data_IF_507862770901
#
_entry.id   IF_507862770901
#
_cell.length_a   1.000
_cell.length_b   1.000
_cell.length_c   1.000
_cell.angle_alpha   90.00
_cell.angle_beta   90.00
_cell.angle_gamma   90.00
#
_symmetry.space_group_name_H-M   'P 1'
#
loop_
_entity.id
_entity.type
_entity.pdbx_description
1 polymer ?
#
# COMPACT_ATOMS: atom_id res chain seq x y z
N UNK A 1 -9.26 21.58 16.71
CA UNK A 1 -8.18 22.23 15.45
C UNK A 1 -9.42 23.26 15.25
N UNK A 2 -8.83 23.97 16.01
CA UNK A 2 -9.99 25.21 15.21
C UNK A 2 -9.90 25.77 14.01
N UNK A 3 -10.54 25.73 13.03
CA UNK A 3 -10.84 25.78 11.57
C UNK A 3 -10.24 27.23 10.83
N UNK A 4 -8.97 27.80 11.57
CA UNK A 4 -8.99 28.84 10.91
C UNK A 4 -8.99 29.12 9.59
N UNK A 5 -9.68 29.95 8.88
CA UNK A 5 -9.65 30.80 7.79
C UNK A 5 -8.47 29.81 6.22
N UNK A 6 -7.09 30.55 7.26
CA UNK A 6 -6.01 29.83 6.53
C UNK A 6 -5.77 28.16 6.54
N UNK A 7 -6.62 27.34 6.96
CA UNK A 7 -6.13 25.90 7.47
C UNK A 7 -7.57 25.33 5.90
N UNK A 8 -8.84 26.54 6.43
CA UNK A 8 -10.24 25.70 5.64
C UNK A 8 -9.16 26.03 3.75
N UNK A 9 -8.90 26.98 3.39
CA UNK A 9 -8.12 27.21 2.41
C UNK A 9 -6.87 26.23 2.02
N UNK A 10 -6.45 26.04 2.59
CA UNK A 10 -5.46 25.27 2.29
C UNK A 10 -5.77 23.23 1.76
N UNK A 11 -6.59 23.20 2.68
CA UNK A 11 -7.84 22.07 2.44
C UNK A 11 -8.50 21.80 1.46
N UNK A 12 -8.94 23.41 1.06
CA UNK A 12 -9.87 22.95 -0.83
C UNK A 12 -8.68 22.92 -1.48
N UNK A 13 -7.73 24.13 -1.10
CA UNK A 13 -6.06 23.62 -2.53
C UNK A 13 -6.25 22.57 -2.46
N UNK A 14 -5.76 21.63 -1.54
CA UNK A 14 -4.90 20.49 -1.63
C UNK A 14 -5.97 19.11 -2.15
N UNK A 15 -7.46 19.72 -1.72
CA UNK A 15 -8.45 18.88 -2.07
C UNK A 15 -8.45 18.93 -3.63
N UNK A 16 -8.39 20.28 -4.48
CA UNK A 16 -8.64 20.37 -5.82
C UNK A 16 -7.45 20.19 -6.74
N UNK A 17 -6.33 20.59 -6.12
CA UNK A 17 -4.64 19.84 -6.68
C UNK A 17 -5.09 18.17 -6.71
N UNK A 18 -5.74 17.40 -5.52
CA UNK A 18 -5.53 16.03 -6.05
C UNK A 18 -6.56 15.79 -6.70
N UNK A 19 -7.56 15.85 -7.21
CA UNK A 19 -8.93 15.68 -7.98
C UNK A 19 -7.95 15.81 -9.51
N UNK A 20 -7.24 17.07 -9.52
CA UNK A 20 -6.55 17.84 -10.58
C UNK A 20 -5.60 16.30 -11.02
N UNK A 21 -4.64 16.33 -10.06
CA UNK A 21 -3.69 15.08 -10.52
C UNK A 21 -4.07 13.84 -10.85
N UNK A 22 -5.06 13.72 -10.30
CA UNK A 22 -5.74 12.29 -10.29
C UNK A 22 -6.28 12.25 -11.83
N UNK A 23 -7.01 13.40 -12.15
CA UNK A 23 -7.83 13.51 -13.58
C UNK A 23 -6.84 13.59 -14.87
N UNK A 24 -6.09 14.33 -14.26
CA UNK A 24 -4.47 14.18 -15.59
C UNK A 24 -3.71 13.13 -15.29
N UNK A 25 -3.64 12.58 -14.58
CA UNK A 25 -2.71 11.55 -14.44
C UNK A 25 -3.21 10.03 -15.23
N UNK A 26 -4.58 9.87 -14.54
CA UNK A 26 -5.33 8.82 -15.19
C UNK A 26 -6.15 8.90 -16.84
N UNK A 27 -6.38 10.46 -16.93
CA UNK A 27 -6.82 10.50 -18.25
C UNK A 27 -5.00 10.59 -19.54
N UNK A 28 -3.89 10.71 -19.24
CA UNK A 28 -2.75 10.06 -19.34
C UNK A 28 -2.28 8.79 -20.01
N UNK A 29 -3.26 8.19 -18.91
CA UNK A 29 -2.46 6.43 -18.51
C UNK A 29 -3.78 5.81 -18.77
N UNK A 30 -4.66 5.80 -19.41
CA UNK A 30 -5.98 4.96 -19.93
C UNK A 30 -5.40 3.90 -20.85
N UNK A 31 -5.42 2.80 -19.80
CA UNK A 31 -5.04 1.73 -20.68
C UNK A 31 -6.07 0.80 -21.09
N UNK A 32 -6.62 0.49 -22.26
CA UNK A 32 -7.55 -0.53 -22.85
C UNK A 32 -7.32 -1.48 -22.36
N UNK A 33 -7.30 -2.05 -21.02
CA UNK A 33 -7.21 -3.69 -20.92
C UNK A 33 -8.55 -3.98 -21.47
N UNK A 34 -8.80 -4.26 -22.56
CA UNK A 34 -9.87 -5.66 -22.98
C UNK A 34 -10.04 -6.78 -22.37
N UNK A 35 -10.65 -6.60 -21.49
CA UNK A 35 -10.94 -8.10 -20.96
C UNK A 35 -12.09 -8.12 -21.45
N UNK A 36 -12.74 -8.78 -23.06
CA UNK A 36 -14.24 -9.36 -22.79
C UNK A 36 -14.36 -10.74 -22.16
N UNK A 37 -13.31 -11.41 -21.38
CA UNK A 37 -14.05 -12.18 -20.12
C UNK A 37 -14.56 -11.46 -18.92
N UNK A 38 -14.31 -10.57 -18.76
CA UNK A 38 -15.24 -9.86 -17.53
C UNK A 38 -16.59 -9.35 -17.70
N UNK A 39 -16.91 -9.71 -18.44
CA UNK A 39 -18.63 -9.74 -19.19
C UNK A 39 -19.41 -11.40 -18.67
N UNK A 40 -18.43 -12.24 -18.45
CA UNK A 40 -18.79 -13.58 -17.76
C UNK A 40 -19.01 -13.66 -16.59
N UNK A 41 -18.46 -13.11 -15.62
CA UNK A 41 -18.56 -13.24 -14.30
C UNK A 41 -20.18 -12.78 -13.34
N UNK A 42 -20.40 -13.43 -12.83
CA UNK A 42 -21.81 -12.40 -12.12
C UNK A 42 -21.96 -13.37 -10.81
N UNK A 43 -22.94 -12.52 -10.23
CA UNK A 43 -23.26 -12.93 -8.40
C UNK A 43 -24.37 -13.89 -8.55
N UNK A 44 -24.10 -15.14 -8.20
CA UNK A 44 -25.03 -15.69 -7.49
C UNK A 44 -25.57 -15.93 -5.96
N UNK A 45 -26.67 -16.39 -5.65
CA UNK A 45 -26.54 -16.95 -4.34
C UNK A 45 -27.61 -18.50 -4.39
N UNK A 46 -26.82 -19.37 -3.73
CA UNK A 46 -27.44 -20.85 -3.93
C UNK A 46 -28.46 -21.34 -3.08
N UNK A 47 -29.41 -21.83 -3.98
CA UNK A 47 -30.74 -21.84 -3.66
C UNK A 47 -31.40 -23.17 -3.08
N UNK A 48 -30.61 -24.41 -3.92
CA UNK A 48 -30.51 -25.84 -3.81
C UNK A 48 -29.34 -26.34 -4.27
N UNK A 49 -28.88 -27.79 -3.66
CA UNK A 49 -27.91 -28.87 -4.13
C UNK A 49 -28.90 -29.75 -4.95
N UNK A 50 -28.73 -29.88 -5.99
CA UNK A 50 -29.36 -30.87 -6.53
C UNK A 50 -28.98 -32.54 -6.71
N UNK A 51 -27.52 -32.23 -7.06
CA UNK A 51 -26.71 -33.27 -6.74
C UNK A 51 -25.19 -33.32 -6.73
N UNK A 52 -24.51 -34.43 -5.67
CA UNK A 52 -23.12 -34.36 -5.46
C UNK A 52 -22.69 -35.68 -6.06
N UNK A 53 -21.65 -35.65 -7.24
CA UNK A 53 -21.09 -36.86 -8.20
C UNK A 53 -19.90 -36.72 -7.21
N UNK A 54 -19.76 -38.22 -6.83
CA UNK A 54 -17.56 -38.31 -6.65
C UNK A 54 -17.10 -39.69 -8.00
N UNK A 55 -16.26 -38.69 -8.60
CA UNK A 55 -15.79 -39.61 -9.69
C UNK A 55 -13.94 -40.07 -9.03
N UNK A 56 -13.48 -40.54 -9.96
CA UNK A 56 -12.18 -41.40 -9.58
C UNK A 56 -11.18 -40.28 -10.92
N UNK A 57 -10.28 -39.48 -11.14
CA UNK A 57 -9.98 -38.85 -12.20
C UNK A 57 -8.41 -39.81 -12.38
N UNK A 58 -7.97 -40.81 -13.36
CA UNK A 58 -6.62 -41.16 -13.02
C UNK A 58 -5.59 -39.97 -13.23
N UNK A 59 -4.62 -40.01 -12.38
CA UNK A 59 -3.21 -39.19 -12.85
C UNK A 59 -1.98 -39.67 -13.11
N UNK A 60 -2.22 -40.84 -13.27
CA UNK A 60 -1.08 -41.67 -13.38
C UNK A 60 -2.15 -43.01 -13.42
N UNK A 61 -0.85 -44.63 -13.85
CA UNK A 61 -1.41 -45.77 -14.02
C UNK A 61 -1.71 -46.25 -12.71
N UNK A 62 -1.40 -45.64 -11.63
CA UNK A 62 -1.23 -46.48 -10.03
C UNK A 62 -1.81 -45.03 -9.74
N UNK A 63 -2.13 -43.97 -9.90
CA UNK A 63 -2.67 -43.66 -8.82
C UNK A 63 -4.19 -42.48 -9.51
N UNK A 64 -5.22 -42.44 -8.53
CA UNK A 64 -6.20 -41.80 -9.41
C UNK A 64 -6.47 -41.01 -7.99
N UNK A 65 -6.88 -39.63 -8.46
CA UNK A 65 -7.52 -38.99 -7.48
C UNK A 65 -9.47 -38.50 -7.74
N UNK A 66 -9.68 -38.15 -6.30
CA UNK A 66 -11.01 -38.43 -6.89
C UNK A 66 -11.70 -36.57 -6.62
N UNK A 67 -12.57 -36.67 -7.33
CA UNK A 67 -12.92 -35.25 -8.15
C UNK A 67 -14.22 -35.20 -7.31
N UNK A 68 -14.98 -34.49 -6.85
CA UNK A 68 -16.30 -33.82 -6.78
C UNK A 68 -17.03 -32.86 -7.16
N UNK A 69 -18.34 -33.52 -8.09
CA UNK A 69 -18.65 -32.30 -9.11
C UNK A 69 -20.17 -31.97 -7.98
N UNK A 70 -20.38 -30.55 -7.32
CA UNK A 70 -21.23 -30.74 -7.02
C UNK A 70 -22.14 -29.78 -7.77
N UNK A 71 -23.66 -30.31 -8.23
CA UNK A 71 -24.65 -29.36 -9.03
C UNK A 71 -25.54 -29.11 -8.33
N UNK A 72 -25.52 -27.07 -8.26
CA UNK A 72 -26.79 -26.46 -7.49
C UNK A 72 -27.74 -25.66 -8.23
N UNK A 73 -28.34 -25.28 -7.67
CA UNK A 73 -29.35 -24.46 -8.27
C UNK A 73 -29.12 -22.94 -7.75
N UNK A 74 -29.22 -22.08 -8.70
CA UNK A 74 -28.86 -20.18 -7.96
C UNK A 74 -29.74 -19.53 -8.61
N UNK A 75 -30.09 -18.49 -7.87
CA UNK A 75 -30.47 -16.99 -8.30
C UNK A 75 -29.55 -16.31 -8.78
N UNK A 76 -29.42 -16.44 -9.59
CA UNK A 76 -28.70 -14.98 -10.06
C UNK A 76 -28.47 -13.58 -10.02
N UNK A 77 -27.71 -12.52 -9.22
CA UNK A 77 -28.15 -11.37 -8.23
C UNK A 77 -27.38 -10.18 -9.69
N UNK A 78 -27.27 -10.66 -10.47
CA UNK A 78 -26.35 -9.61 -11.25
C UNK A 78 -26.33 -10.36 -12.91
N UNK A 79 -25.99 -9.60 -14.07
CA UNK A 79 -26.05 -9.78 -15.35
C UNK A 79 -27.49 -9.59 -15.56
N UNK A 80 -27.39 -10.30 -17.06
CA UNK A 80 -28.80 -10.26 -18.27
C UNK A 80 -30.12 -10.61 -17.67
N UNK A 81 -29.66 -12.26 -16.44
CA UNK A 81 -30.42 -13.49 -16.66
C UNK A 81 -30.78 -13.19 -14.90
N UNK A 82 -30.49 -11.29 -14.48
CA UNK A 82 -30.73 -11.60 -13.02
C UNK A 82 -32.14 -11.62 -12.68
N UNK A 83 -32.26 -12.24 -11.04
CA UNK A 83 -33.87 -12.59 -10.50
C UNK A 83 -33.58 -14.11 -11.43
N UNK A 84 -33.12 -14.56 -12.35
CA UNK A 84 -33.72 -16.21 -12.99
C UNK A 84 -32.51 -17.42 -12.05
N UNK A 85 -33.59 -18.65 -11.61
CA UNK A 85 -33.10 -19.66 -10.81
C UNK A 85 -32.27 -20.32 -12.50
N UNK A 86 -31.15 -20.41 -12.21
CA UNK A 86 -30.15 -21.30 -13.13
C UNK A 86 -29.50 -22.17 -12.42
N UNK A 87 -28.84 -23.37 -13.08
CA UNK A 87 -28.22 -24.43 -12.67
C UNK A 87 -26.68 -24.45 -12.83
N UNK A 88 -25.67 -24.76 -11.83
CA UNK A 88 -24.67 -23.98 -11.59
C UNK A 88 -23.78 -25.90 -11.65
N UNK A 89 -22.57 -25.62 -11.70
CA UNK A 89 -21.54 -26.36 -11.08
C UNK A 89 -20.31 -26.45 -10.32
N UNK A 90 -20.17 -26.69 -9.26
CA UNK A 90 -18.58 -26.71 -8.54
C UNK A 90 -17.85 -28.08 -8.78
N UNK A 91 -16.62 -28.24 -9.19
CA UNK A 91 -15.77 -29.23 -9.15
C UNK A 91 -14.70 -29.39 -8.37
N UNK A 92 -14.29 -29.89 -7.24
CA UNK A 92 -13.47 -29.72 -6.51
C UNK A 92 -12.44 -31.39 -6.69
N UNK A 93 -11.49 -30.94 -6.98
CA UNK A 93 -10.24 -31.44 -7.53
C UNK A 93 -9.65 -31.46 -6.30
N UNK A 94 -9.30 -32.89 -5.27
CA UNK A 94 -8.79 -33.20 -4.16
C UNK A 94 -7.04 -33.64 -4.90
N UNK A 95 -6.72 -33.30 -5.85
CA UNK A 95 -5.10 -32.97 -6.23
C UNK A 95 -4.94 -31.91 -6.10
N UNK A 96 -5.55 -31.03 -5.69
CA UNK A 96 -5.51 -29.78 -5.42
C UNK A 96 -4.64 -29.29 -3.59
N UNK A 97 -3.31 -29.03 -3.10
CA UNK A 97 -3.12 -29.13 -1.99
C UNK A 97 -4.01 -28.09 -0.65
N UNK A 98 -4.78 -27.45 -1.29
CA UNK A 98 -5.62 -26.58 -0.84
C UNK A 98 -7.25 -27.06 -1.14
N UNK A 99 -7.58 -27.83 -0.05
CA UNK A 99 -9.12 -27.90 -0.61
C UNK A 99 -10.15 -26.98 -0.88
N UNK A 100 -10.70 -26.91 -1.69
CA UNK A 100 -12.01 -25.87 -1.95
C UNK A 100 -12.96 -26.55 -0.81
N UNK A 101 -13.38 -25.12 -0.06
CA UNK A 101 -14.93 -25.38 0.57
C UNK A 101 -16.04 -26.01 -0.37
N UNK A 102 -16.71 -26.80 -0.15
CA UNK A 102 -18.16 -27.31 -0.97
C UNK A 102 -19.25 -26.17 -0.52
N UNK A 103 -19.90 -25.80 -1.73
CA UNK A 103 -21.19 -24.86 -1.45
C UNK A 103 -21.72 -25.35 -0.92
N UNK A 104 -22.95 -24.57 0.28
CA UNK A 104 -24.15 -24.67 1.02
C UNK A 104 -25.10 -23.83 0.52
N UNK A 105 -25.95 -24.31 1.18
CA UNK A 105 -27.87 -23.51 0.88
C UNK A 105 -27.37 -22.20 1.20
N UNK A 106 -27.67 -20.79 0.38
CA UNK A 106 -27.88 -19.50 1.23
C UNK A 106 -26.08 -18.97 0.74
N UNK A 107 -25.47 -19.35 0.41
CA UNK A 107 -23.70 -19.22 0.04
C UNK A 107 -24.25 -18.29 -1.50
N UNK A 108 -23.33 -16.99 -0.95
CA UNK A 108 -23.29 -16.02 -2.20
C UNK A 108 -22.68 -16.64 -2.58
N UNK A 109 -22.15 -16.21 -3.57
CA UNK A 109 -21.28 -17.42 -5.02
C UNK A 109 -20.94 -16.27 -6.08
N UNK A 110 -19.55 -16.43 -7.08
CA UNK A 110 -19.52 -15.73 -8.19
C UNK A 110 -19.67 -16.76 -8.82
N UNK A 111 -20.35 -17.23 -10.09
CA UNK A 111 -20.27 -17.69 -11.34
C UNK A 111 -19.46 -17.73 -12.39
N UNK A 112 -18.87 -18.10 -13.22
CA UNK A 112 -18.44 -17.62 -14.53
C UNK A 112 -19.20 -18.38 -15.40
N UNK A 113 -19.60 -17.74 -16.62
CA UNK A 113 -20.39 -18.00 -17.53
C UNK A 113 -19.70 -18.51 -19.11
N UNK A 114 -20.19 -20.09 -19.18
CA UNK A 114 -19.59 -20.17 -20.53
C UNK A 114 -20.63 -20.42 -21.59
N UNK A 115 -21.15 -19.82 -22.89
CA UNK A 115 -22.21 -20.04 -23.59
C UNK A 115 -22.13 -21.32 -24.48
N UNK A 116 -20.85 -21.68 -24.73
CA UNK A 116 -20.46 -22.48 -25.20
C UNK A 116 -20.41 -24.60 -24.79
N UNK A 117 -20.40 -23.69 -23.42
CA UNK A 117 -20.45 -25.44 -22.90
C UNK A 117 -21.55 -26.22 -23.36
N UNK A 118 -21.34 -27.89 -23.66
CA UNK A 118 -22.03 -28.98 -23.71
C UNK A 118 -23.24 -29.20 -23.29
N UNK A 119 -23.53 -28.67 -22.05
CA UNK A 119 -24.06 -29.26 -21.16
C UNK A 119 -25.20 -27.79 -20.69
N UNK A 120 -26.06 -27.66 -20.33
CA UNK A 120 -26.92 -26.88 -19.89
C UNK A 120 -26.49 -26.35 -18.34
N UNK A 121 -26.06 -27.37 -17.53
CA UNK A 121 -25.81 -27.47 -16.09
C UNK A 121 -24.31 -27.28 -15.86
N UNK A 122 -23.57 -27.18 -17.08
CA UNK A 122 -21.97 -26.83 -17.23
C UNK A 122 -21.62 -25.20 -17.48
N UNK A 123 -23.10 -24.27 -18.24
CA UNK A 123 -23.07 -23.03 -18.44
C UNK A 123 -22.85 -22.14 -17.22
N UNK A 124 -22.50 -22.71 -16.38
CA UNK A 124 -22.70 -21.59 -15.01
C UNK A 124 -21.62 -22.32 -14.27
N UNK A 125 -20.30 -22.05 -13.84
CA UNK A 125 -19.18 -22.61 -13.22
C UNK A 125 -19.01 -21.75 -11.59
N UNK A 126 -19.11 -22.16 -11.18
CA UNK A 126 -18.65 -21.82 -9.48
C UNK A 126 -17.04 -21.45 -9.99
N UNK A 127 -16.70 -20.12 -10.02
CA UNK A 127 -15.48 -19.26 -9.87
C UNK A 127 -14.76 -18.76 -8.38
N UNK A 128 -15.91 -18.42 -7.52
CA UNK A 128 -15.38 -17.91 -6.44
C UNK A 128 -16.49 -17.74 -4.86
N UNK A 129 -16.14 -17.88 -3.92
CA UNK A 129 -17.12 -17.03 -2.85
C UNK A 129 -17.18 -15.46 -2.77
N UNK A 130 -18.42 -15.10 -2.69
CA UNK A 130 -18.49 -13.86 -2.76
C UNK A 130 -18.20 -12.94 -1.16
N UNK A 131 -16.82 -12.75 -0.85
CA UNK A 131 -16.64 -12.41 -0.12
C UNK A 131 -16.67 -10.69 -0.35
N UNK A 132 -17.48 -9.53 -0.64
CA UNK A 132 -17.32 -8.59 -0.82
C UNK A 132 -18.41 -8.32 -0.02
N UNK A 133 -18.66 -8.48 0.87
CA UNK A 133 -19.94 -7.88 1.64
C UNK A 133 -19.30 -7.87 2.63
N UNK A 134 -18.81 -8.92 3.21
CA UNK A 134 -17.62 -8.99 4.34
C UNK A 134 -16.72 -8.23 4.43
N UNK A 135 -16.42 -7.99 3.84
CA UNK A 135 -14.99 -7.30 3.18
C UNK A 135 -15.68 -5.21 3.20
N UNK A 136 -16.95 -5.08 2.83
CA UNK A 136 -17.00 -3.40 2.86
C UNK A 136 -17.71 -3.29 4.40
N UNK A 137 -18.14 -4.31 5.12
CA UNK A 137 -18.74 -4.57 6.15
C UNK A 137 -17.32 -3.84 7.27
N UNK A 138 -16.06 -4.74 7.11
CA UNK A 138 -14.60 -4.50 7.72
C UNK A 138 -14.58 -3.31 7.85
N UNK A 139 -14.22 -2.77 6.12
CA UNK A 139 -14.07 -1.57 5.93
C UNK A 139 -14.94 -0.35 6.51
N UNK A 140 -16.13 -0.14 6.23
CA UNK A 140 -16.94 0.43 7.15
C UNK A 140 -17.17 0.43 8.61
N UNK A 141 -16.83 -0.53 9.12
CA UNK A 141 -16.57 -0.35 10.46
C UNK A 141 -15.27 0.47 10.98
N UNK A 142 -14.23 -0.21 9.99
CA UNK A 142 -13.04 0.51 10.31
C UNK A 142 -12.97 2.44 10.35
N UNK A 143 -13.26 3.00 8.55
CA UNK A 143 -13.96 3.91 8.81
C UNK A 143 -14.58 4.78 9.75
N UNK A 144 -15.73 4.14 10.33
CA UNK A 144 -16.70 4.39 11.29
C UNK A 144 -16.02 4.71 12.68
N UNK A 145 -15.06 3.69 13.05
CA UNK A 145 -13.94 3.76 14.43
C UNK A 145 -12.71 5.20 14.28
N UNK A 146 -12.03 5.15 13.03
CA UNK A 146 -11.45 6.09 12.69
C UNK A 146 -12.57 7.88 13.02
N UNK A 147 -13.23 8.26 12.57
CA UNK A 147 -14.28 8.92 12.70
C UNK A 147 -14.64 9.53 14.35
N UNK A 148 -15.02 8.07 15.03
CA UNK A 148 -15.48 8.34 15.95
C UNK A 148 -14.10 8.80 17.35
N UNK A 149 -13.29 8.37 16.82
CA UNK A 149 -12.16 8.16 17.90
C UNK A 149 -10.89 9.62 17.38
N UNK A 150 -11.36 9.75 16.10
CA UNK A 150 -10.11 10.90 15.48
C UNK A 150 -10.71 11.73 15.55
N UNK A 151 -12.40 12.05 15.44
CA UNK A 151 -13.31 13.29 15.67
C UNK A 151 -12.97 14.21 14.15
N UNK A 152 -12.59 15.07 13.90
CA UNK A 152 -12.18 15.97 12.73
C UNK A 152 -10.81 15.80 12.21
N UNK A 153 -9.94 14.82 13.06
CA UNK A 153 -9.01 14.58 12.32
C UNK A 153 -8.92 13.72 12.13
N UNK A 154 -9.86 12.74 12.12
CA UNK A 154 -10.48 11.05 11.87
C UNK A 154 -10.90 11.14 10.36
N UNK A 155 -11.57 12.23 10.19
CA UNK A 155 -11.90 12.78 8.56
C UNK A 155 -11.27 13.31 7.67
N UNK A 156 -10.30 14.10 8.01
CA UNK A 156 -8.99 14.37 7.05
C UNK A 156 -8.10 13.07 6.55
N UNK A 157 -7.92 12.10 7.76
CA UNK A 157 -7.07 10.81 7.72
C UNK A 157 -7.81 9.55 7.03
N UNK A 158 -8.78 10.19 6.82
CA UNK A 158 -9.97 8.93 6.02
C UNK A 158 -9.77 9.84 4.53
N UNK A 159 -10.25 11.22 4.64
CA UNK A 159 -10.02 11.47 2.87
C UNK A 159 -8.48 11.34 2.39
N UNK A 160 -7.02 11.81 3.30
CA UNK A 160 -6.07 11.28 2.81
C UNK A 160 -5.88 9.71 2.63
N UNK A 161 -6.61 9.05 3.17
CA UNK A 161 -6.12 7.87 2.64
C UNK A 161 -7.32 7.09 1.45
N UNK A 162 -8.09 7.80 1.20
CA UNK A 162 -8.97 7.75 0.13
C UNK A 162 -7.82 8.18 -1.36
N UNK A 163 -7.59 9.40 -1.23
CA UNK A 163 -6.75 9.98 -2.02
C UNK A 163 -5.42 9.25 -2.60
N UNK A 164 -4.55 8.62 -1.27
CA UNK A 164 -3.23 7.45 -1.76
C UNK A 164 -4.14 6.19 -2.33
N UNK A 165 -5.31 5.86 -1.85
CA UNK A 165 -5.32 4.65 -2.53
C UNK A 165 -5.80 4.98 -4.05
N UNK A 166 -6.69 6.09 -4.59
CA UNK A 166 -7.16 6.54 -5.69
C UNK A 166 -5.85 6.82 -6.78
N UNK A 167 -4.69 7.59 -6.34
CA UNK A 167 -3.36 7.73 -6.56
C UNK A 167 -2.25 6.59 -7.07
N UNK A 168 -2.47 5.81 -6.40
CA UNK A 168 -1.96 4.25 -6.43
C UNK A 168 -2.63 3.53 -7.84
N UNK A 169 -4.14 3.73 -7.47
CA UNK A 169 -5.30 2.44 -8.67
C UNK A 169 -5.12 3.14 -9.68
N UNK A 170 -5.32 4.53 -9.73
CA UNK A 170 -5.29 5.79 -11.15
C UNK A 170 -4.28 5.95 -11.63
N UNK A 171 -3.44 6.45 -10.97
CA UNK A 171 -2.05 6.71 -11.30
C UNK A 171 -0.67 6.61 -11.61
N UNK A 172 -0.61 5.59 -10.72
CA UNK A 172 0.49 4.85 -10.12
C UNK A 172 0.87 3.50 -10.88
N UNK A 173 0.08 2.46 -10.90
CA UNK A 173 -0.27 1.12 -11.86
C UNK A 173 -0.22 1.16 -13.31
N UNK A 174 -1.60 2.38 -13.88
CA UNK A 174 -1.68 2.94 -14.94
C UNK A 174 -0.78 3.37 -15.94
N UNK A 175 0.65 4.32 -14.90
CA UNK A 175 1.61 4.74 -15.41
C UNK A 175 2.81 3.74 -15.57
N UNK A 176 2.93 2.53 -14.72
CA UNK A 176 3.64 1.29 -14.80
C UNK A 176 3.31 0.53 -16.25
N UNK A 177 2.18 0.51 -16.14
CA UNK A 177 1.69 -0.64 -17.19
C UNK A 177 1.64 0.33 -18.73
N UNK A 178 1.49 1.38 -18.39
CA UNK A 178 2.07 2.00 -19.91
C UNK A 178 3.51 2.20 -20.18
N UNK A 179 4.26 1.56 -19.36
CA UNK A 179 5.76 2.03 -19.58
C UNK A 179 6.09 3.07 -19.85
N UNK A 180 6.15 3.86 -18.50
CA UNK A 180 6.08 5.31 -18.08
C UNK A 180 7.67 4.76 -17.48
N UNK A 181 8.70 5.59 -16.71
CA UNK A 181 9.75 5.14 -15.83
C UNK A 181 9.32 5.32 -14.70
N UNK A 182 9.15 4.00 -13.95
CA UNK A 182 9.02 3.48 -13.00
C UNK A 182 9.44 4.33 -12.01
N UNK A 183 10.70 4.79 -12.02
CA UNK A 183 11.43 5.35 -10.40
C UNK A 183 10.86 6.59 -10.66
N UNK A 184 10.96 7.40 -11.69
CA UNK A 184 10.48 9.17 -11.72
C UNK A 184 8.83 9.27 -11.31
N UNK A 185 8.24 7.96 -11.64
CA UNK A 185 6.73 8.27 -11.66
C UNK A 185 6.75 7.62 -9.71
N UNK A 186 7.62 6.71 -8.98
CA UNK A 186 7.29 6.58 -7.79
C UNK A 186 7.79 8.05 -7.04
N UNK A 187 8.94 8.85 -7.59
CA UNK A 187 9.22 9.81 -7.09
C UNK A 187 8.27 11.05 -7.14
N UNK A 188 7.53 11.50 -8.01
CA UNK A 188 6.64 12.06 -8.00
C UNK A 188 5.05 11.83 -7.50
N UNK A 189 4.71 10.41 -7.18
CA UNK A 189 3.59 10.31 -6.19
C UNK A 189 4.21 9.51 -4.93
N UNK A 190 5.35 9.30 -4.81
CA UNK A 190 5.71 9.54 -3.00
C UNK A 190 5.58 11.07 -2.47
N UNK A 191 6.08 11.90 -3.50
CA UNK A 191 6.06 13.26 -3.23
C UNK A 191 4.51 13.95 -2.99
N UNK A 192 4.01 13.54 -4.04
CA UNK A 192 2.06 13.71 -3.87
C UNK A 192 1.65 13.41 -2.54
N UNK A 193 1.94 11.78 -2.16
CA UNK A 193 1.08 11.69 -0.82
C UNK A 193 1.62 12.39 0.10
N UNK A 194 3.23 12.47 0.00
CA UNK A 194 3.49 13.14 1.43
C UNK A 194 3.01 14.63 1.90
N UNK A 195 3.20 15.24 0.34
CA UNK A 195 2.59 16.54 0.76
C UNK A 195 0.91 16.47 0.64
N UNK A 196 0.46 15.73 0.77
CA UNK A 196 -1.15 15.82 0.14
C UNK A 196 -1.40 15.61 1.94
N UNK A 197 -1.12 14.06 2.33
CA UNK A 197 -1.57 13.53 3.83
C UNK A 197 -0.76 14.03 4.57
N UNK A 198 0.13 14.98 4.65
CA UNK A 198 0.65 15.95 5.89
C UNK A 198 -0.09 17.19 5.96
N UNK A 199 -0.49 18.07 4.48
CA UNK A 199 -1.10 19.20 4.60
C UNK A 199 -2.59 18.84 4.78
N UNK A 200 -3.04 17.87 4.73
CA UNK A 200 -4.53 17.24 5.12
C UNK A 200 -5.05 17.08 6.61
N UNK A 201 -3.91 16.76 6.67
CA UNK A 201 -4.03 16.34 8.34
C UNK A 201 -3.75 17.63 9.28
N UNK A 202 -2.62 17.72 9.17
CA UNK A 202 -1.88 18.77 10.11
C UNK A 202 -2.11 20.69 9.79
N UNK A 203 -2.52 20.37 8.34
CA UNK A 203 -2.66 21.88 7.56
C UNK A 203 -0.99 22.36 7.66
N UNK A 204 -1.26 23.86 6.91
CA UNK A 204 0.14 24.42 6.50
C UNK A 204 0.55 24.86 7.62
N UNK A 205 1.70 24.67 8.12
CA UNK A 205 2.52 25.41 9.66
C UNK A 205 3.78 24.83 9.62
N UNK A 206 4.78 25.52 10.42
CA UNK A 206 6.12 25.50 10.52
C UNK A 206 6.28 23.24 11.10
N UNK A 207 5.39 23.08 11.51
CA UNK A 207 6.02 21.81 12.20
C UNK A 207 5.62 20.84 10.89
N UNK A 208 4.14 20.81 10.11
CA UNK A 208 4.16 20.49 8.79
C UNK A 208 5.02 20.47 7.70
N UNK A 209 5.63 21.64 7.37
CA UNK A 209 6.77 21.84 6.53
C UNK A 209 7.83 21.32 7.08
N UNK A 210 8.70 21.12 8.69
CA UNK A 210 9.46 20.34 8.61
C UNK A 210 9.49 18.94 8.48
N UNK A 211 8.23 18.17 9.10
CA UNK A 211 7.62 16.79 8.95
C UNK A 211 8.08 16.45 7.11
N UNK A 212 7.61 17.16 6.50
CA UNK A 212 7.16 16.92 4.87
C UNK A 212 9.07 17.08 4.53
N UNK A 213 9.59 18.28 4.89
CA UNK A 213 11.29 17.69 4.43
C UNK A 213 12.24 16.52 5.22
N UNK A 214 11.88 16.14 6.43
CA UNK A 214 12.38 15.37 6.73
C UNK A 214 12.57 13.99 6.07
N UNK A 215 10.74 14.04 6.47
CA UNK A 215 10.25 12.60 5.45
C UNK A 215 10.61 12.58 3.50
N UNK A 216 11.05 13.80 3.08
CA UNK A 216 11.90 13.78 2.02
C UNK A 216 13.15 13.22 2.17
N UNK A 217 13.66 13.85 2.90
CA UNK A 217 15.32 13.35 3.17
C UNK A 217 15.16 11.53 3.69
N UNK A 218 14.42 11.11 4.18
CA UNK A 218 14.39 9.86 5.25
C UNK A 218 14.14 8.72 3.81
N UNK A 219 13.25 8.99 2.29
CA UNK A 219 12.66 8.51 1.63
C UNK A 219 14.01 8.31 0.38
N UNK A 220 14.52 9.35 0.02
CA UNK A 220 15.70 9.87 -0.76
C UNK A 220 16.82 9.27 -0.33
N UNK A 221 17.37 9.02 0.92
CA UNK A 221 18.33 8.05 1.52
C UNK A 221 18.25 6.85 1.20
N UNK A 222 16.66 6.23 1.51
CA UNK A 222 16.22 5.25 1.51
C UNK A 222 16.33 4.59 -0.32
N UNK A 223 15.77 5.81 -0.65
CA UNK A 223 15.65 4.99 -2.25
C UNK A 223 17.17 5.19 -3.28
N UNK A 224 18.10 6.03 -2.50
CA UNK A 224 19.98 5.63 -2.60
C UNK A 224 20.52 4.79 -2.47
N UNK A 225 19.54 4.08 -1.43
CA UNK A 225 20.65 2.86 -0.80
C UNK A 225 20.27 1.54 -1.49
N UNK A 226 18.53 1.75 -1.58
CA UNK A 226 18.23 0.56 -2.47
C UNK A 226 18.63 0.26 -3.93
N UNK A 227 18.84 1.56 -4.99
CA UNK A 227 19.46 1.49 -6.06
C UNK A 227 20.89 1.16 -5.97
N UNK A 228 21.63 1.12 -4.42
CA UNK A 228 23.60 0.82 -4.59
C UNK A 228 22.92 -0.43 -4.28
N UNK A 229 22.33 -1.08 -3.27
CA UNK A 229 22.80 -2.47 -2.84
C UNK A 229 21.75 -3.28 -3.70
N UNK A 230 20.80 -2.99 -4.74
CA UNK A 230 20.06 -3.75 -5.69
C UNK A 230 21.55 -4.00 -6.62
N UNK A 231 22.29 -3.04 -7.08
CA UNK A 231 23.82 -3.35 -7.83
C UNK A 231 24.29 -4.46 -7.45
N UNK A 232 24.68 -4.33 -6.06
CA UNK A 232 25.79 -5.16 -5.05
C UNK A 232 25.30 -5.98 -5.19
N UNK A 233 23.84 -6.73 -4.70
CA UNK A 233 23.36 -7.98 -4.63
C UNK A 233 22.55 -8.61 -5.66
N UNK A 234 22.86 -7.70 -7.38
CA UNK A 234 22.60 -8.15 -8.86
C UNK A 234 21.73 -8.87 -8.41
N UNK A 235 20.36 -7.52 -7.64
CA UNK A 235 18.80 -8.02 -8.24
C UNK A 235 18.73 -7.92 -9.90
N UNK A 236 17.87 -8.96 -10.40
CA UNK A 236 17.44 -8.98 -11.36
C UNK A 236 15.82 -8.02 -11.51
N UNK A 237 15.07 -8.62 -10.45
CA UNK A 237 13.69 -8.24 -10.57
C UNK A 237 12.83 -9.29 -10.56
N UNK A 238 13.27 -10.60 -10.61
CA UNK A 238 12.55 -11.95 -11.13
C UNK A 238 12.16 -12.51 -9.38
N UNK A 239 11.57 -11.72 -8.69
CA UNK A 239 11.29 -12.13 -7.09
C UNK A 239 10.45 -13.48 -6.79
N UNK A 240 8.78 -13.61 -7.80
CA UNK A 240 8.11 -14.16 -7.83
C UNK A 240 7.65 -14.88 -8.83
N UNK A 241 6.31 -15.75 -8.84
CA UNK A 241 5.72 -16.29 -10.05
C UNK A 241 5.01 -14.81 -10.50
N UNK A 242 4.17 -14.17 -9.48
CA UNK A 242 3.76 -12.99 -9.99
C UNK A 242 4.93 -11.70 -10.78
N UNK A 243 5.68 -12.20 -10.86
CA UNK A 243 6.96 -11.39 -11.78
C UNK A 243 7.23 -11.93 -12.92
N UNK A 244 6.98 -13.67 -12.77
CA UNK A 244 6.73 -14.13 -14.46
C UNK A 244 5.41 -13.90 -15.17
N UNK A 245 4.21 -13.60 -14.33
CA UNK A 245 3.24 -13.56 -15.33
C UNK A 245 3.42 -12.24 -15.65
N UNK A 246 3.83 -10.99 -15.38
CA UNK A 246 4.48 -9.67 -15.55
C UNK A 246 5.18 -9.90 -16.92
N UNK A 247 6.23 -10.81 -16.85
CA UNK A 247 7.09 -10.68 -18.10
C UNK A 247 6.16 -11.06 -19.33
N UNK A 248 5.39 -12.56 -18.72
CA UNK A 248 4.53 -13.13 -20.06
C UNK A 248 3.60 -12.27 -20.61
N UNK A 249 2.94 -11.60 -19.89
CA UNK A 249 2.15 -10.58 -19.98
C UNK A 249 2.46 -9.72 -21.33
N UNK A 250 1.97 -9.83 -23.05
CA UNK A 250 2.33 -8.94 -23.93
C UNK A 250 1.65 -7.81 -24.16
N UNK A 251 2.42 -6.76 -22.91
CA UNK A 251 2.24 -5.40 -22.98
C UNK A 251 2.86 -4.78 -24.11
N UNK A 252 2.40 -3.65 -24.33
CA UNK A 252 2.58 -2.88 -25.70
C UNK A 252 4.48 -2.19 -25.15
N UNK A 253 5.08 -2.13 -24.37
CA UNK A 253 6.11 -1.63 -23.59
C UNK A 253 6.33 -3.32 -22.68
N UNK A 254 7.84 -3.27 -22.67
CA UNK A 254 8.55 -4.51 -21.11
C UNK A 254 8.33 -3.64 -19.66
N UNK A 255 8.37 -4.03 -18.50
CA UNK A 255 7.85 -3.71 -17.98
C UNK A 255 9.40 -3.87 -16.54
N UNK A 256 9.65 -2.81 -16.39
CA UNK A 256 10.80 -2.44 -15.91
C UNK A 256 10.98 -3.37 -14.23
N UNK A 257 11.07 -4.81 -13.84
CA UNK A 257 10.67 -5.38 -12.87
C UNK A 257 11.42 -4.84 -11.93
N UNK A 258 12.85 -4.25 -12.03
CA UNK A 258 13.69 -4.13 -10.80
C UNK A 258 13.10 -2.29 -10.33
N UNK A 259 12.60 -1.58 -11.25
CA UNK A 259 12.05 -0.20 -10.82
C UNK A 259 10.71 -0.86 -10.00
N UNK A 260 10.18 -1.84 -10.47
CA UNK A 260 8.79 -2.52 -9.53
C UNK A 260 9.15 -2.80 -7.63
N UNK A 261 10.56 -3.48 -8.14
CA UNK A 261 10.90 -3.64 -6.33
C UNK A 261 11.42 -2.53 -5.77
N UNK A 262 12.49 -1.41 -6.77
CA UNK A 262 12.60 -0.41 -5.87
C UNK A 262 11.26 0.19 -5.34
N UNK A 263 10.28 0.41 -6.02
CA UNK A 263 8.82 1.39 -5.68
C UNK A 263 8.47 0.74 -5.19
N UNK A 264 8.41 -0.77 -4.72
CA UNK A 264 7.61 -1.05 -3.63
C UNK A 264 8.57 -0.82 -1.68
N UNK A 265 9.93 -0.63 -1.79
CA UNK A 265 10.98 -0.63 -0.77
C UNK A 265 10.42 0.75 -0.46
N UNK A 266 10.40 1.84 -1.90
CA UNK A 266 10.13 3.53 -1.26
C UNK A 266 8.58 3.40 -0.42
N UNK A 267 7.77 2.90 -1.36
CA UNK A 267 6.30 3.34 -1.03
C UNK A 267 6.23 2.69 0.04
N UNK A 268 5.93 1.36 0.26
CA UNK A 268 5.99 0.69 0.95
C UNK A 268 6.88 1.58 3.39
N UNK A 269 7.85 2.12 2.75
CA UNK A 269 8.58 2.42 3.88
C UNK A 269 8.21 4.29 3.92
N UNK A 270 7.38 4.42 3.05
CA UNK A 270 6.75 5.96 2.98
C UNK A 270 6.13 6.21 4.61
N UNK A 271 5.15 4.93 4.78
CA UNK A 271 4.12 5.41 6.06
C UNK A 271 4.60 5.49 7.57
N UNK A 272 6.00 4.65 7.45
CA UNK A 272 6.47 5.01 8.45
C UNK A 272 7.60 5.92 8.62
N UNK A 273 8.06 6.45 7.68
CA UNK A 273 8.83 7.43 7.74
C UNK A 273 8.38 8.61 8.12
N UNK A 274 7.09 8.58 7.36
CA UNK A 274 6.30 9.83 7.52
C UNK A 274 5.79 9.87 9.01
N UNK A 275 5.54 8.56 9.99
CA UNK A 275 4.73 9.28 11.03
C UNK A 275 5.89 9.30 11.93
N UNK A 276 7.25 9.07 11.80
CA UNK A 276 8.90 9.35 12.69
C UNK A 276 8.72 10.74 12.41
N UNK A 277 8.70 11.27 10.84
CA UNK A 277 8.86 12.71 10.65
C UNK A 277 7.76 13.80 11.80
N UNK A 278 6.64 13.01 11.56
CA UNK A 278 5.76 14.17 11.65
C UNK A 278 5.61 13.88 13.73
N UNK A 279 6.14 12.66 14.31
CA UNK A 279 6.50 12.89 15.77
C UNK A 279 7.40 13.61 15.93
N UNK A 280 8.54 13.38 15.38
CA UNK A 280 9.66 14.16 15.89
C UNK A 280 9.59 15.71 15.36
N UNK A 281 8.53 16.29 14.36
CA UNK A 281 8.57 17.70 13.96
C UNK A 281 7.57 18.31 15.14
N UNK A 282 6.17 17.32 15.76
CA UNK A 282 5.25 17.80 16.53
C UNK A 282 6.16 17.90 18.06
N UNK A 283 6.76 17.04 18.42
CA UNK A 283 7.23 17.66 19.40
C UNK A 283 8.41 18.16 19.78
N UNK A 284 9.24 18.70 18.49
CA UNK A 284 9.68 19.37 18.81
C UNK A 284 9.43 21.01 18.51
N UNK A 285 8.10 21.70 17.80
CA UNK A 285 7.47 22.47 17.85
C UNK A 285 6.73 23.13 19.22
N UNK A 286 6.48 21.69 19.90
CA UNK A 286 6.03 22.27 21.56
C UNK A 286 7.09 22.51 21.81
N UNK A 287 7.86 21.68 21.84
CA UNK A 287 9.80 22.50 23.15
C UNK A 287 9.28 23.71 22.69
N UNK A 288 9.61 23.84 21.38
CA UNK A 288 10.22 25.75 20.61
C UNK A 288 9.20 26.65 21.22
N UNK A 289 7.65 26.16 21.64
CA UNK A 289 6.99 27.13 22.34
C UNK A 289 7.23 27.13 23.64
N UNK A 290 7.56 25.88 24.61
CA UNK A 290 8.06 26.31 26.00
C UNK A 290 9.53 26.49 26.05
N UNK A 291 9.83 26.65 25.32
CA UNK A 291 11.43 27.35 25.48
C UNK A 291 11.68 28.93 25.65
N UNK A 292 12.59 29.54 26.60
CA UNK A 292 12.77 30.99 26.90
C UNK A 292 13.73 30.85 25.95
N UNK A 293 14.71 29.98 25.41
CA UNK A 293 16.10 30.63 24.38
C UNK A 293 16.37 29.31 23.67
N UNK A 294 16.30 29.80 22.52
CA UNK A 294 15.63 28.78 21.09
C UNK A 294 17.24 29.02 20.26
N UNK A 295 18.21 27.84 20.61
CA UNK A 295 19.34 27.94 20.05
C UNK A 295 19.37 26.23 19.23
N UNK A 296 18.94 26.72 17.42
CA UNK A 296 19.37 25.47 16.64
C UNK A 296 19.78 24.07 17.19
N UNK A 297 21.31 24.42 18.14
CA UNK A 297 21.99 23.25 18.72
C UNK A 297 20.89 22.65 19.63
N UNK A 298 20.67 23.41 20.28
CA UNK A 298 19.93 22.29 21.82
C UNK A 298 18.66 22.32 21.09
N UNK A 299 17.89 22.44 20.09
CA UNK A 299 16.67 21.83 19.11
C UNK A 299 17.11 20.70 18.56
N UNK A 300 18.18 20.98 17.68
CA UNK A 300 18.69 19.75 17.11
C UNK A 300 18.68 18.61 18.07
N UNK A 301 19.75 18.70 19.17
CA UNK A 301 20.08 17.80 20.19
C UNK A 301 18.68 17.14 20.64
N UNK A 302 17.79 17.72 21.47
CA UNK A 302 16.38 17.26 21.88
C UNK A 302 15.49 16.45 20.56
N UNK A 303 15.43 16.91 19.22
CA UNK A 303 14.98 16.19 18.16
C UNK A 303 15.66 15.09 17.95
N UNK A 304 17.09 15.00 18.22
CA UNK A 304 18.27 13.70 17.91
C UNK A 304 17.40 12.89 19.05
N UNK A 305 17.32 13.26 20.02
CA UNK A 305 16.76 12.24 21.53
C UNK A 305 15.58 11.74 21.26
N UNK A 306 14.33 13.08 21.27
CA UNK A 306 13.17 12.19 20.76
C UNK A 306 12.74 11.00 20.00
N UNK A 307 14.11 11.53 18.74
CA UNK A 307 13.92 10.78 17.64
C UNK A 307 14.40 9.31 17.77
N UNK A 308 15.62 9.07 18.72
CA UNK A 308 16.25 7.83 18.99
C UNK A 308 15.39 6.80 19.90
N UNK A 309 14.03 7.74 20.82
CA UNK A 309 13.09 6.46 21.35
C UNK A 309 12.33 5.87 20.32
N UNK A 310 12.09 6.88 18.83
CA UNK A 310 11.14 6.62 18.20
C UNK A 310 11.95 5.36 17.00
N UNK A 311 13.02 5.50 16.95
CA UNK A 311 13.76 4.41 16.46
C UNK A 311 14.16 3.08 16.49
N UNK A 312 13.63 2.45 17.84
CA UNK A 312 13.83 1.26 17.77
C UNK A 312 12.14 0.76 17.83
N UNK A 313 11.22 1.24 18.40
CA UNK A 313 9.97 0.57 17.98
C UNK A 313 9.67 1.05 16.42
N UNK A 314 9.50 2.06 16.10
CA UNK A 314 8.99 2.02 14.46
C UNK A 314 10.14 0.85 13.25
N UNK A 315 11.46 0.70 14.05
CA UNK A 315 12.11 0.16 13.02
C UNK A 315 11.54 -1.44 12.97
N UNK A 316 11.37 -2.00 14.37
CA UNK A 316 10.95 -3.26 15.04
C UNK A 316 9.49 -3.39 14.21
N UNK A 317 8.52 -2.22 14.15
CA UNK A 317 7.34 -2.35 13.30
C UNK A 317 7.28 -2.73 11.94
N UNK A 318 8.42 -1.92 11.34
CA UNK A 318 8.32 -2.32 9.86
C UNK A 318 8.79 -3.57 9.75
N UNK A 319 10.20 -4.02 10.30
CA UNK A 319 10.44 -5.38 10.06
C UNK A 319 10.10 -6.75 10.45
N UNK A 320 9.20 -6.08 11.75
CA UNK A 320 7.66 -7.67 11.41
C UNK A 320 6.85 -7.40 10.60
N UNK A 321 6.39 -5.90 10.31
CA UNK A 321 5.19 -6.07 9.02
C UNK A 321 5.81 -6.65 7.78
N UNK A 322 7.48 -6.53 7.02
CA UNK A 322 7.59 -7.48 6.06
C UNK A 322 7.95 -8.59 6.17
N UNK A 323 8.24 -9.60 7.84
CA UNK A 323 8.98 -10.65 8.15
C UNK A 323 6.88 -11.30 7.97
N UNK A 324 6.09 -10.71 8.32
CA UNK A 324 4.67 -10.81 8.80
C UNK A 324 4.08 -11.34 7.27
N UNK A 325 4.33 -10.28 6.29
CA UNK A 325 3.58 -10.60 5.13
C UNK A 325 4.50 -11.68 4.73
N UNK A 326 5.93 -12.08 4.62
CA UNK A 326 6.78 -12.99 3.89
C UNK A 326 7.04 -14.31 4.65
N UNK A 327 6.30 -14.65 5.55
CA UNK A 327 6.24 -16.07 6.28
C UNK A 327 6.08 -17.05 5.49
N UNK A 328 4.62 -17.29 4.87
CA UNK A 328 4.50 -18.43 3.94
C UNK A 328 5.48 -18.75 3.18
N UNK A 329 6.37 -17.37 2.67
CA UNK A 329 7.80 -17.79 1.59
C UNK A 329 8.85 -18.47 2.26
N UNK A 330 9.09 -17.88 3.89
CA UNK A 330 10.23 -18.54 4.23
C UNK A 330 9.64 -19.99 5.11
N UNK A 331 8.56 -20.20 5.15
CA UNK A 331 7.83 -21.52 5.54
C UNK A 331 8.33 -22.14 4.54
N UNK A 332 7.83 -22.39 3.20
CA UNK A 332 7.99 -22.99 1.84
C UNK A 332 9.69 -22.80 1.38
N UNK A 333 9.82 -22.32 1.74
CA UNK A 333 12.10 -22.12 1.22
C UNK A 333 12.31 -23.12 2.38
N UNK A 334 12.23 -22.83 3.43
CA UNK A 334 12.49 -24.12 4.75
C UNK A 334 12.45 -25.46 4.18
N UNK A 335 11.42 -25.63 4.06
CA UNK A 335 10.67 -27.15 3.37
C UNK A 335 11.84 -27.27 2.18
N UNK A 336 11.89 -26.81 1.42
CA UNK A 336 12.42 -26.99 -0.08
C UNK A 336 13.79 -27.17 -0.20
N UNK A 337 13.88 -26.20 0.95
CA UNK A 337 15.55 -25.84 0.80
C UNK A 337 16.07 -26.48 2.35
N UNK A 338 16.86 -27.13 1.70
CA UNK A 338 17.68 -28.40 2.90
C UNK A 338 19.31 -28.01 3.45
N UNK A 339 19.35 -26.61 2.45
CA UNK A 339 20.61 -25.89 2.59
C UNK A 339 20.63 -24.00 2.65
N UNK A 340 20.65 -23.71 3.90
CA UNK A 340 20.62 -22.68 4.28
C UNK A 340 21.36 -21.77 3.64
N UNK A 341 22.29 -21.98 3.03
CA UNK A 341 23.18 -20.88 2.27
C UNK A 341 22.45 -20.62 1.06
N UNK A 342 22.02 -21.55 0.51
CA UNK A 342 20.67 -21.44 -0.89
C UNK A 342 19.64 -20.36 -0.25
N UNK A 343 19.09 -20.67 0.22
CA UNK A 343 17.86 -19.86 0.86
C UNK A 343 18.00 -18.46 1.11
N UNK A 344 19.06 -18.14 2.01
CA UNK A 344 19.26 -16.98 2.41
C UNK A 344 19.80 -16.28 0.69
N UNK A 345 20.03 -16.59 -0.06
CA UNK A 345 20.93 -16.29 -1.58
C UNK A 345 19.87 -16.25 -2.60
N UNK A 346 18.45 -16.74 -2.35
CA UNK A 346 17.26 -16.67 -3.12
C UNK A 346 16.73 -15.30 -3.49
N UNK A 347 16.46 -14.67 -4.71
CA UNK A 347 16.18 -13.43 -4.82
C UNK A 347 14.81 -13.17 -3.99
N UNK A 348 14.23 -13.87 -3.59
CA UNK A 348 12.88 -13.84 -3.04
C UNK A 348 13.30 -12.83 -1.60
N UNK A 349 14.16 -14.09 -0.90
CA UNK A 349 14.28 -13.43 0.53
C UNK A 349 15.12 -12.40 0.48
N UNK A 350 16.21 -12.36 -0.27
CA UNK A 350 17.50 -11.31 -0.37
C UNK A 350 16.27 -10.12 -0.77
N UNK A 351 15.02 -9.94 -1.50
CA UNK A 351 14.56 -8.60 -1.40
C UNK A 351 13.66 -8.80 -0.52
N UNK A 352 13.03 -8.87 -0.26
CA UNK A 352 12.64 -9.33 1.54
C UNK A 352 13.45 -8.64 2.01
N UNK A 353 14.32 -8.83 2.78
CA UNK A 353 15.53 -9.05 3.32
C UNK A 353 15.74 -6.96 2.98
N UNK A 354 15.78 -6.85 1.91
CA UNK A 354 16.60 -5.74 1.74
C UNK A 354 15.30 -4.65 1.28
N UNK A 355 13.85 -4.84 1.78
CA UNK A 355 12.95 -4.06 1.76
C UNK A 355 13.27 -3.62 3.71
N UNK A 356 13.02 -4.37 4.53
CA UNK A 356 12.92 -4.27 5.58
C UNK A 356 14.01 -3.82 5.98
N UNK A 357 15.52 -3.69 5.35
CA UNK A 357 16.49 -3.01 6.58
C UNK A 357 16.37 -1.73 5.64
N UNK A 358 16.44 -1.68 4.12
CA UNK A 358 16.51 -0.06 3.43
C UNK A 358 14.98 0.74 4.01
N UNK A 359 14.17 0.08 3.93
CA UNK A 359 13.08 1.04 4.65
C UNK A 359 12.97 1.16 6.04
N UNK A 360 13.91 0.24 6.85
CA UNK A 360 14.24 0.95 8.49
C UNK A 360 15.64 2.08 8.31
N UNK A 361 16.55 1.79 7.67
CA UNK A 361 17.85 2.50 7.29
C UNK A 361 16.87 4.29 7.13
N UNK A 362 15.22 4.50 5.84
CA UNK A 362 14.62 5.48 5.84
C UNK A 362 14.37 6.31 7.55
N UNK A 363 13.61 5.27 7.84
CA UNK A 363 13.23 5.66 9.16
C UNK A 363 14.66 6.42 10.21
N UNK A 364 15.69 5.75 9.78
CA UNK A 364 17.08 5.98 10.60
C UNK A 364 17.41 7.34 10.09
N UNK A 365 17.54 8.29 8.78
CA UNK A 365 18.13 8.87 8.67
C UNK A 365 16.65 9.72 8.27
N UNK A 366 15.37 9.72 8.68
CA UNK A 366 14.35 10.90 8.73
C UNK A 366 14.48 11.62 10.12
N UNK A 367 14.97 10.85 11.04
CA UNK A 367 15.35 11.37 12.40
C UNK A 367 16.04 12.30 11.93
N UNK A 368 16.96 12.33 11.84
CA UNK A 368 18.35 13.83 11.56
C UNK A 368 17.82 14.81 11.12
N UNK A 369 16.99 14.62 9.80
CA UNK A 369 17.10 14.86 8.45
C UNK A 369 15.88 15.91 9.15
N UNK A 370 14.69 15.21 10.05
CA UNK A 370 13.67 16.15 10.32
C UNK A 370 13.83 17.01 11.52
N UNK A 371 15.01 16.25 12.67
CA UNK A 371 15.69 17.29 13.47
C UNK A 371 16.00 18.29 13.26
N UNK A 372 16.93 18.50 11.94
CA UNK A 372 17.63 19.57 11.23
C UNK A 372 16.75 20.41 10.63
N UNK A 373 15.79 20.25 9.83
CA UNK A 373 14.86 21.17 9.33
C UNK A 373 13.84 21.76 10.53
N UNK A 374 13.77 21.14 11.39
CA UNK A 374 12.69 21.64 12.66
C UNK A 374 14.15 23.03 13.28
N UNK A 375 15.09 22.15 13.97
CA UNK A 375 15.82 22.99 14.53
C UNK A 375 15.81 24.50 13.97
N UNK A 376 15.81 24.86 12.13
CA UNK A 376 16.36 25.69 11.47
C UNK A 376 15.25 26.20 11.42
N UNK A 377 13.85 25.70 10.86
CA UNK A 377 12.57 26.41 10.90
C UNK A 377 12.36 27.14 11.79
N UNK A 378 12.20 26.46 13.28
CA UNK A 378 11.73 27.33 14.47
C UNK A 378 12.33 28.27 15.25
N UNK A 379 14.13 28.09 15.06
CA UNK A 379 14.86 29.26 15.19
C UNK A 379 14.91 30.60 14.90
N UNK A 380 14.84 30.22 13.42
CA UNK A 380 15.29 31.17 12.21
C UNK A 380 14.48 32.62 12.63
N UNK A 381 13.12 32.82 13.23
CA UNK A 381 12.36 33.83 13.62
C UNK A 381 12.86 34.34 14.97
N UNK A 382 13.55 33.49 15.95
CA UNK A 382 14.03 34.38 16.82
C UNK A 382 14.95 34.99 17.23
N UNK A 383 16.30 34.40 16.36
CA UNK A 383 17.93 34.97 16.02
C UNK A 383 17.65 36.89 15.36
N UNK A 384 16.53 36.81 14.64
CA UNK A 384 15.95 37.92 13.78
C UNK A 384 15.65 39.13 15.12
N UNK A 385 14.46 38.40 16.03
CA UNK A 385 14.21 39.08 17.39
C UNK A 385 15.39 39.48 18.12
N UNK A 386 16.37 38.94 18.44
CA UNK A 386 17.43 39.01 19.36
C UNK A 386 18.21 40.27 18.59
N UNK A 387 18.75 39.99 17.21
CA UNK A 387 19.69 41.14 16.50
C UNK A 387 19.20 42.22 16.79
N UNK A 388 18.17 42.54 16.18
CA UNK A 388 17.00 43.63 16.56
C UNK A 388 16.73 44.31 17.59
N UNK A 389 16.79 43.65 18.87
CA UNK A 389 16.68 44.26 20.33
C UNK A 389 18.26 44.47 20.64
N UNK A 390 19.33 44.11 20.16
CA UNK A 390 20.64 44.29 20.88
C UNK A 390 20.79 45.35 19.61
N UNK A 391 20.50 46.20 18.52
CA UNK A 391 20.47 46.94 17.66
C UNK A 391 19.85 48.15 18.42
N UNK A 392 18.37 47.99 18.85
CA UNK A 392 17.82 49.05 19.54
C UNK A 392 17.79 49.12 21.14
N UNK A 393 18.35 48.08 21.47
CA UNK A 393 19.08 48.08 22.94
C UNK A 393 20.67 48.77 23.38
N UNK A 394 21.26 49.16 21.96
CA UNK A 394 22.38 50.04 22.26
C UNK A 394 22.65 51.33 22.03
N UNK A 395 21.19 52.42 22.17
CA UNK A 395 21.22 53.44 21.79
C UNK A 395 20.28 53.72 22.99
N UNK A 396 21.54 53.65 24.26
CA UNK A 396 21.18 54.84 25.62
C UNK A 396 21.77 56.23 24.96
N UNK A 397 21.09 57.20 24.66
CA UNK A 397 21.09 58.90 24.91
C UNK A 397 21.34 58.65 26.58
#
# INVERSE_FOLDING_TARGET
MELNRKNIITFVIVIVFSILFIWIGNRTNITQIHDDSAHNYFRGKVVSIEKTDISLKPITETSSVSVTTITYKQKLLTGPNRGKTVLGIQTIDESYAVKQEPIKVGSKIITYFEPEASEISSQYSFAEYYRSDGLIFLVILFLLLILIIGKSKGFFTILSLIITVLVIFCVFIPAIINGRNVYLTTIVISSFIIFTTLLLINGWNKKTLSAILGNIGGIAVAGIIAIIMSKILKINGFVDEEYAFLVATQLKKPIDLLGIVWSGIVLGSLGAVMDVAMSISSAMNELSENMEKKTANKMMKSGMNIGRDAIGTMTNTLILAYVGSSIATVVLLSIYNNNILLMFNTEMIVVEVLQSIVGSLGILFAVPATALFAAYIFTKNDEYKYIKKDEIGGIKI
#
